data_IF_800618564506
#
_entry.id   IF_800618564506
#
_cell.length_a   1.000
_cell.length_b   1.000
_cell.length_c   1.000
_cell.angle_alpha   90.00
_cell.angle_beta   90.00
_cell.angle_gamma   90.00
#
_symmetry.space_group_name_H-M   'P 1'
#
loop_
_entity.id
_entity.type
_entity.pdbx_description
1 polymer ?
#
# COMPACT_ATOMS: atom_id res chain seq x y z
N UNK A 1 39.25 -5.73 4.34
CA UNK A 1 38.93 -7.19 3.84
C UNK A 1 37.13 -6.98 3.39
N UNK A 2 36.11 -6.82 2.65
CA UNK A 2 35.02 -7.05 2.46
C UNK A 2 34.24 -8.30 3.48
N UNK A 3 32.84 -8.02 4.05
CA UNK A 3 32.12 -8.68 4.88
C UNK A 3 30.53 -8.29 5.23
N UNK A 4 30.01 -7.45 3.84
CA UNK A 4 28.94 -7.47 4.40
C UNK A 4 28.17 -9.07 3.99
N UNK A 5 27.68 -9.08 5.31
CA UNK A 5 26.38 -10.44 5.12
C UNK A 5 25.75 -10.03 6.44
N UNK A 6 24.66 -9.50 6.09
CA UNK A 6 23.22 -9.16 7.26
C UNK A 6 22.16 -9.96 6.74
N UNK A 7 22.28 -11.55 6.57
CA UNK A 7 21.36 -12.10 6.46
C UNK A 7 20.15 -12.18 7.34
N UNK A 8 18.99 -12.01 7.45
CA UNK A 8 18.08 -12.31 8.03
C UNK A 8 17.86 -12.63 9.07
N UNK A 9 17.52 -12.36 10.04
CA UNK A 9 16.87 -12.71 11.38
C UNK A 9 16.01 -11.68 11.97
N UNK A 10 14.83 -10.96 12.21
CA UNK A 10 14.15 -10.51 13.49
C UNK A 10 14.44 -9.22 14.02
N UNK A 11 14.72 -8.37 13.25
CA UNK A 11 14.63 -7.14 13.84
C UNK A 11 13.61 -6.74 13.69
N UNK A 12 12.83 -7.49 14.70
CA UNK A 12 11.25 -7.07 15.55
C UNK A 12 11.74 -6.20 15.95
N UNK A 13 13.30 -5.03 15.98
CA UNK A 13 12.95 -3.55 16.46
C UNK A 13 12.41 -2.56 16.07
N UNK A 14 11.10 -2.23 16.37
CA UNK A 14 10.71 -0.68 16.10
C UNK A 14 11.56 0.27 16.44
N UNK A 15 12.76 0.49 15.99
CA UNK A 15 13.36 1.67 15.79
C UNK A 15 12.37 2.62 15.10
N UNK A 16 10.87 2.78 15.33
CA UNK A 16 9.70 3.26 13.98
C UNK A 16 10.67 4.23 14.20
N UNK A 17 11.56 4.69 13.46
CA UNK A 17 11.60 6.45 13.03
C UNK A 17 10.53 6.58 11.96
N UNK A 18 9.30 7.89 12.40
CA UNK A 18 8.08 8.12 11.45
C UNK A 18 8.58 8.74 10.18
N UNK A 19 9.58 8.56 10.08
CA UNK A 19 9.85 9.63 8.50
C UNK A 19 10.50 8.37 7.43
N UNK A 20 10.44 6.95 8.25
CA UNK A 20 10.94 5.93 7.12
C UNK A 20 9.49 5.59 6.36
N UNK A 21 9.91 5.63 5.16
CA UNK A 21 8.93 5.18 3.62
C UNK A 21 9.01 3.42 4.12
N UNK A 22 7.70 2.64 4.34
CA UNK A 22 7.23 1.37 4.45
C UNK A 22 6.41 1.23 3.07
N UNK A 23 6.51 -0.07 3.22
CA UNK A 23 5.36 -1.34 2.44
C UNK A 23 4.17 -1.32 2.99
N UNK A 24 3.52 -1.27 3.06
CA UNK A 24 1.75 -2.18 3.31
C UNK A 24 1.44 -2.16 2.47
N UNK A 25 0.56 -3.72 2.42
CA UNK A 25 -0.08 -4.66 1.94
C UNK A 25 -1.70 -4.30 2.40
N UNK A 26 -2.59 -4.22 1.45
CA UNK A 26 -4.05 -3.30 1.94
C UNK A 26 -4.78 -4.55 0.93
N UNK A 27 -5.72 -5.52 1.37
CA UNK A 27 -6.49 -6.31 0.64
C UNK A 27 -7.85 -5.39 0.51
N UNK A 28 -8.83 -5.21 -0.39
CA UNK A 28 -9.66 -4.68 -0.75
C UNK A 28 -11.17 -5.82 -0.80
N UNK A 29 -11.81 -5.44 -0.03
CA UNK A 29 -13.06 -6.13 0.41
C UNK A 29 -14.78 -5.35 -0.42
N UNK A 30 -15.40 -6.01 -0.65
CA UNK A 30 -16.83 -5.62 -0.93
C UNK A 30 -17.26 -4.45 -0.55
N UNK A 31 -16.79 -4.31 1.03
CA UNK A 31 -17.78 -3.11 1.61
C UNK A 31 -16.42 -2.20 2.02
N UNK A 32 -15.28 -2.23 1.17
CA UNK A 32 -14.38 -1.19 1.61
C UNK A 32 -14.92 0.16 0.62
N UNK A 33 -14.60 1.19 0.91
CA UNK A 33 -15.15 2.41 0.28
C UNK A 33 -14.50 2.80 -0.85
N UNK A 34 -13.38 2.21 -1.43
CA UNK A 34 -12.57 2.21 -2.72
C UNK A 34 -13.02 1.21 -3.39
N UNK A 35 -13.80 0.14 -3.30
CA UNK A 35 -14.55 -0.99 -3.70
C UNK A 35 -15.45 -0.05 -4.79
N UNK A 36 -14.98 -0.52 -6.09
CA UNK A 36 -15.58 0.12 -8.09
C UNK A 36 -15.09 1.97 -8.42
N UNK A 37 -14.14 2.26 -7.16
CA UNK A 37 -13.49 3.47 -7.56
C UNK A 37 -12.30 3.26 -8.61
N UNK A 38 -12.03 4.46 -9.11
CA UNK A 38 -10.66 4.41 -10.08
C UNK A 38 -9.46 4.52 -8.89
N UNK A 39 -8.55 4.24 -9.30
CA UNK A 39 -6.88 4.76 -8.74
C UNK A 39 -6.78 6.16 -8.80
N UNK A 40 -6.81 6.96 -10.02
CA UNK A 40 -6.91 8.55 -10.01
C UNK A 40 -7.91 9.16 -9.01
N UNK A 41 -8.91 8.78 -8.38
CA UNK A 41 -10.08 9.28 -8.00
C UNK A 41 -9.54 9.21 -6.02
N UNK A 42 -8.23 8.20 -6.35
CA UNK A 42 -8.22 7.99 -4.80
C UNK A 42 -7.06 9.30 -4.41
N UNK A 43 -7.44 9.69 -2.97
CA UNK A 43 -6.67 11.10 -2.45
C UNK A 43 -5.30 10.53 -1.65
N UNK A 44 -4.24 9.34 -2.64
CA UNK A 44 -3.03 9.31 -1.61
C UNK A 44 -2.24 10.03 -2.18
N UNK A 45 -1.93 10.84 -2.99
CA UNK A 45 -1.07 11.56 -3.03
C UNK A 45 -0.75 12.93 -2.29
N UNK A 46 -2.07 13.55 -2.24
CA UNK A 46 -1.89 13.92 -0.69
C UNK A 46 -1.28 13.63 0.63
N UNK A 47 -1.12 12.65 0.49
CA UNK A 47 -0.90 12.04 2.11
C UNK A 47 0.56 11.71 1.70
N UNK A 48 1.16 11.76 0.29
CA UNK A 48 2.51 11.44 0.25
C UNK A 48 2.25 9.71 0.32
N UNK A 49 0.94 8.67 -0.30
CA UNK A 49 0.99 7.58 -0.27
C UNK A 49 0.91 7.01 -1.88
N UNK A 50 1.65 6.44 -2.42
CA UNK A 50 1.50 5.51 -3.68
C UNK A 50 1.13 4.46 -3.79
N UNK A 51 1.30 4.07 -4.15
CA UNK A 51 0.13 2.66 -4.86
C UNK A 51 1.34 1.92 -5.90
N UNK A 52 2.29 1.18 -5.36
CA UNK A 52 3.78 0.84 -6.21
C UNK A 52 3.00 -0.66 -7.32
N UNK A 53 2.24 -1.40 -6.30
CA UNK A 53 1.70 -2.32 -7.72
C UNK A 53 0.15 -2.81 -6.82
N UNK A 54 -0.40 -3.43 -8.08
CA UNK A 54 -1.90 -3.75 -7.45
C UNK A 54 -1.81 -5.01 -8.31
N UNK A 55 -2.01 -6.24 -7.61
CA UNK A 55 -2.50 -7.56 -7.92
C UNK A 55 -3.62 -8.41 -7.66
N UNK A 56 -4.26 -8.51 -8.73
CA UNK A 56 -5.47 -9.10 -8.74
C UNK A 56 -5.38 -10.41 -9.19
N UNK A 57 -6.28 -11.78 -8.45
CA UNK A 57 -6.17 -13.07 -9.05
C UNK A 57 -5.98 -13.32 -10.34
N UNK A 58 -4.46 -14.34 -10.50
CA UNK A 58 -4.23 -14.63 -12.04
C UNK A 58 -3.29 -13.66 -12.71
N UNK A 59 -3.22 -11.90 -12.64
CA UNK A 59 -2.65 -11.15 -12.73
C UNK A 59 -1.54 -10.92 -12.06
N UNK A 60 -0.25 -11.20 -12.23
CA UNK A 60 0.79 -10.75 -11.32
C UNK A 60 1.47 -8.85 -11.44
N UNK A 61 1.23 -8.52 -10.82
CA UNK A 61 1.72 -6.91 -10.39
C UNK A 61 1.80 -6.03 -11.96
N UNK A 62 0.98 -5.99 -12.52
CA UNK A 62 0.99 -4.43 -13.27
C UNK A 62 1.34 -3.36 -12.16
N UNK A 63 1.38 -2.06 -12.88
CA UNK A 63 1.16 -1.36 -12.48
C UNK A 63 0.44 -0.84 -12.90
N UNK A 64 -0.60 0.07 -12.19
CA UNK A 64 -1.98 -0.05 -12.55
C UNK A 64 -1.90 1.30 -13.08
N UNK A 65 -2.68 1.74 -14.26
CA UNK A 65 -2.93 3.11 -14.27
C UNK A 65 -3.82 3.82 -13.77
N UNK A 66 -4.27 5.04 -14.17
CA UNK A 66 -5.10 5.85 -13.23
C UNK A 66 -6.87 4.95 -13.58
N UNK A 67 -6.62 5.00 -14.74
CA UNK A 67 -8.29 3.92 -15.36
C UNK A 67 -8.76 3.18 -14.01
N UNK A 68 -7.70 2.35 -13.92
CA UNK A 68 -7.90 1.11 -13.31
C UNK A 68 -8.86 1.14 -11.98
N UNK A 69 -10.05 0.44 -12.42
CA UNK A 69 -11.20 0.22 -11.11
C UNK A 69 -10.72 -0.98 -10.20
N UNK A 70 -10.97 -0.25 -8.69
CA UNK A 70 -10.42 -1.59 -8.10
C UNK A 70 -12.10 -2.33 -7.87
N UNK A 71 -11.77 -3.44 -7.28
CA UNK A 71 -12.67 -5.19 -6.84
C UNK A 71 -12.33 -5.30 -5.82
N UNK A 72 -13.13 -6.23 -5.35
CA UNK A 72 -13.27 -6.73 -4.05
C UNK A 72 -12.22 -7.99 -4.39
N UNK A 73 -11.54 -8.63 -3.83
CA UNK A 73 -10.39 -9.23 -3.46
C UNK A 73 -8.89 -8.97 -4.35
N UNK A 74 -8.64 -7.47 -4.53
CA UNK A 74 -7.93 -6.34 -5.07
C UNK A 74 -6.54 -6.77 -4.06
N UNK A 75 -5.20 -6.74 -4.38
CA UNK A 75 -4.45 -6.74 -2.89
C UNK A 75 -3.44 -5.33 -3.77
N UNK A 76 -3.53 -4.13 -2.83
CA UNK A 76 -2.91 -2.51 -3.09
C UNK A 76 -1.68 -3.19 -2.23
N UNK A 77 -0.65 -2.62 -3.29
CA UNK A 77 0.86 -2.53 -2.22
C UNK A 77 1.11 -1.08 -2.16
N UNK A 78 0.90 -0.18 -1.17
CA UNK A 78 1.23 1.25 -0.57
C UNK A 78 2.86 1.59 -0.76
N UNK A 79 3.05 2.37 -0.79
CA UNK A 79 3.92 3.10 0.01
C UNK A 79 4.13 4.65 0.41
N UNK A 80 4.37 4.95 1.81
CA UNK A 80 4.23 6.01 2.21
C UNK A 80 5.39 6.23 3.70
N UNK A 81 5.31 7.06 4.45
CA UNK A 81 5.28 7.02 5.73
C UNK A 81 4.12 6.58 6.56
N UNK A 82 4.44 5.85 7.68
CA UNK A 82 3.89 5.15 9.06
C UNK A 82 2.13 5.47 9.23
N UNK A 83 2.14 7.12 9.39
CA UNK A 83 1.19 7.83 9.85
C UNK A 83 0.12 8.03 8.36
N UNK A 84 0.69 8.29 7.44
CA UNK A 84 0.07 8.63 5.88
C UNK A 84 -0.62 7.01 5.47
N UNK A 85 0.04 6.20 5.67
CA UNK A 85 -0.33 4.48 4.92
C UNK A 85 -1.72 4.43 6.30
N UNK A 86 -1.58 4.68 7.79
CA UNK A 86 -2.28 4.10 8.27
C UNK A 86 -3.94 4.88 8.37
N UNK A 87 -3.65 6.61 7.74
CA UNK A 87 -4.48 7.42 6.90
C UNK A 87 -5.04 6.91 5.92
N UNK A 88 -4.69 6.86 5.06
CA UNK A 88 -4.65 5.80 3.66
C UNK A 88 -5.60 4.71 3.74
N UNK A 89 -5.09 3.41 4.59
CA UNK A 89 -6.08 2.45 5.22
C UNK A 89 -7.34 3.21 5.76
N UNK A 90 -7.44 3.92 6.40
CA UNK A 90 -8.82 4.37 7.11
C UNK A 90 -9.55 4.66 6.47
N UNK A 91 -9.12 5.61 5.57
CA UNK A 91 -10.13 6.23 4.01
C UNK A 91 -10.38 5.03 2.76
N UNK A 92 -9.50 4.15 2.50
CA UNK A 92 -9.64 2.95 1.75
C UNK A 92 -10.67 1.88 2.33
N UNK A 93 -10.72 1.58 3.46
CA UNK A 93 -12.36 0.68 4.13
C UNK A 93 -12.92 1.67 4.62
N UNK A 94 -12.65 2.61 5.12
CA UNK A 94 -14.05 3.58 5.79
C UNK A 94 -14.60 4.79 5.36
N UNK A 95 -13.64 5.28 4.57
CA UNK A 95 -13.83 6.68 4.08
C UNK A 95 -13.74 7.65 5.17
N UNK A 96 -12.85 7.66 6.24
CA UNK A 96 -12.61 8.65 7.46
C UNK A 96 -11.50 9.09 7.21
#
# INVERSE_FOLDING_TARGET
>A
MRGFFRGLTDESGENTNPDQLRLQTLTLLENSLAHGMQLRDLPLQQWGVEITALRRRGLRGFQPEGETRLESGDILILLGRPEALAQAEAWLIQGK
#
